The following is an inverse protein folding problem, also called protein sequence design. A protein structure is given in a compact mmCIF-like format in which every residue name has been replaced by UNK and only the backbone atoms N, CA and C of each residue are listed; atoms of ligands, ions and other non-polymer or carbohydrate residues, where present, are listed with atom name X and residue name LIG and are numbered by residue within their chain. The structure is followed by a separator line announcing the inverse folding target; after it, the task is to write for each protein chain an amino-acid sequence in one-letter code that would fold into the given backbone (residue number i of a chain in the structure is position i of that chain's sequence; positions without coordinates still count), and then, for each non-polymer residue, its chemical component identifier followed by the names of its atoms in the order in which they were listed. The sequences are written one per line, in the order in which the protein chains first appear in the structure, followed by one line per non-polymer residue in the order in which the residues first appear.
data_IF_078109272455
#
_entry.id   IF_078109272455
#
_cell.length_a   1.000
_cell.length_b   1.000
_cell.length_c   1.000
_cell.angle_alpha   90.00
_cell.angle_beta   90.00
_cell.angle_gamma   90.00
#
_symmetry.space_group_name_H-M   'P 1'
#
loop_
_entity.id
_entity.type
_entity.pdbx_description
1 polymer ?
#
# COMPACT_ATOMS: atom_id res chain seq x y z
N UNK A 1 -1.38 -32.51 -18.45
CA UNK A 1 -0.77 -32.23 -16.79
C UNK A 1 0.05 -33.55 -17.04
N UNK A 2 1.43 -33.05 -16.06
CA UNK A 2 2.19 -34.26 -16.10
C UNK A 2 1.92 -34.32 -14.34
N UNK A 3 1.60 -35.48 -13.69
CA UNK A 3 1.45 -35.56 -12.31
C UNK A 3 2.61 -36.53 -12.07
N UNK A 4 3.11 -36.48 -11.39
CA UNK A 4 4.27 -36.86 -10.22
C UNK A 4 4.02 -37.14 -8.65
N UNK A 5 3.92 -38.62 -8.69
CA UNK A 5 3.70 -39.34 -7.45
C UNK A 5 4.84 -38.77 -6.71
N UNK A 6 5.01 -38.31 -5.61
CA UNK A 6 6.13 -38.45 -4.68
C UNK A 6 5.86 -37.99 -3.43
N UNK A 7 7.01 -39.12 -2.74
CA UNK A 7 6.90 -39.05 -0.70
C UNK A 7 7.72 -37.92 -0.69
N UNK A 8 7.28 -37.06 0.46
CA UNK A 8 7.77 -36.01 1.05
C UNK A 8 7.63 -36.14 2.15
N UNK A 9 8.87 -35.65 3.51
CA UNK A 9 8.32 -35.50 4.35
C UNK A 9 7.31 -34.21 4.53
N UNK A 10 6.89 -33.77 5.77
CA UNK A 10 5.87 -33.01 6.43
C UNK A 10 6.72 -31.59 5.85
N UNK A 11 7.51 -31.43 6.36
CA UNK A 11 8.41 -29.91 6.19
C UNK A 11 8.77 -30.14 4.87
N UNK A 12 9.15 -30.87 3.98
CA UNK A 12 9.26 -30.55 2.34
C UNK A 12 8.36 -30.55 1.76
N UNK A 13 6.92 -31.21 2.16
CA UNK A 13 5.76 -31.13 1.59
C UNK A 13 4.78 -29.35 1.79
N UNK A 14 5.63 -28.86 3.05
CA UNK A 14 4.87 -26.91 3.52
C UNK A 14 6.15 -26.59 2.34
N UNK A 15 7.58 -27.31 2.68
CA UNK A 15 8.66 -25.94 1.57
C UNK A 15 7.68 -26.36 -0.08
N UNK A 16 7.48 -27.28 -0.19
CA UNK A 16 6.94 -27.54 -1.83
C UNK A 16 5.92 -26.49 -1.90
N UNK A 17 4.94 -26.82 -1.09
CA UNK A 17 3.37 -25.53 -1.43
C UNK A 17 4.04 -24.05 -1.71
N UNK A 18 5.42 -23.49 -0.45
CA UNK A 18 5.67 -22.16 -0.44
C UNK A 18 6.24 -21.77 -1.24
N UNK A 19 6.99 -22.53 -2.16
CA UNK A 19 7.70 -22.34 -3.38
C UNK A 19 6.70 -21.85 -4.71
N UNK A 20 5.56 -22.12 -4.79
CA UNK A 20 4.30 -21.56 -5.73
C UNK A 20 3.96 -20.08 -5.40
N UNK A 21 4.95 -19.39 -6.61
CA UNK A 21 3.88 -17.96 -6.74
C UNK A 21 2.44 -18.30 -6.66
N UNK A 22 1.89 -17.45 -5.68
CA UNK A 22 1.07 -17.20 -5.72
C UNK A 22 0.40 -15.42 -6.14
N UNK A 23 -0.31 -15.15 -7.06
CA UNK A 23 -0.46 -14.14 -7.52
C UNK A 23 -2.14 -13.88 -7.76
N UNK A 24 -2.65 -12.52 -7.83
CA UNK A 24 -4.43 -12.30 -7.94
C UNK A 24 -3.94 -11.20 -8.66
N UNK A 25 -5.03 -10.80 -9.82
CA UNK A 25 -5.12 -9.87 -10.75
C UNK A 25 -6.86 -9.68 -10.79
N UNK A 26 -7.02 -8.13 -10.82
CA UNK A 26 -8.11 -7.56 -10.65
C UNK A 26 -8.45 -6.54 -11.92
N UNK A 27 -9.61 -5.92 -12.20
CA UNK A 27 -9.39 -4.73 -13.67
C UNK A 27 -10.70 -4.67 -13.76
N UNK A 28 -11.22 -3.20 -13.44
CA UNK A 28 -12.23 -2.85 -13.19
C UNK A 28 -12.45 -1.19 -13.81
N UNK A 29 -13.67 -1.13 -14.35
CA UNK A 29 -13.90 -0.06 -14.99
C UNK A 29 -14.19 1.00 -13.67
N UNK A 30 -13.53 1.77 -13.80
CA UNK A 30 -13.92 2.85 -12.67
C UNK A 30 -14.74 3.78 -12.64
N UNK A 31 -15.76 3.68 -13.75
CA UNK A 31 -16.89 5.11 -14.21
C UNK A 31 -17.98 4.05 -13.54
N UNK A 32 -18.53 2.63 -13.53
CA UNK A 32 -19.53 2.09 -13.44
C UNK A 32 -19.25 0.63 -12.18
N UNK A 33 -17.95 0.68 -11.50
CA UNK A 33 -17.81 -0.38 -10.66
C UNK A 33 -17.61 -2.00 -11.32
N UNK A 34 -17.77 -2.10 -12.89
CA UNK A 34 -17.70 -3.40 -13.66
C UNK A 34 -16.24 -3.89 -13.67
N UNK A 35 -16.76 -5.04 -13.09
CA UNK A 35 -14.98 -6.19 -13.23
C UNK A 35 -14.65 -6.47 -14.36
N UNK A 36 -13.65 -6.13 -15.12
CA UNK A 36 -13.61 -6.77 -16.36
C UNK A 36 -12.65 -7.98 -16.64
N UNK A 37 -11.57 -8.28 -15.42
CA UNK A 37 -11.22 -9.25 -15.29
C UNK A 37 -10.58 -9.97 -14.36
N UNK A 38 -10.76 -11.05 -13.39
CA UNK A 38 -10.25 -11.49 -12.71
C UNK A 38 -10.07 -13.08 -12.19
N UNK A 39 -8.86 -12.97 -11.62
CA UNK A 39 -8.19 -13.60 -11.88
C UNK A 39 -7.63 -14.05 -9.96
N UNK A 40 -8.37 -15.18 -9.31
CA UNK A 40 -7.88 -14.99 -7.83
C UNK A 40 -6.80 -15.84 -7.71
N UNK A 41 -5.95 -16.83 -8.42
CA UNK A 41 -5.29 -17.62 -8.65
C UNK A 41 -4.61 -18.18 -9.56
N UNK A 42 -3.61 -18.81 -9.64
CA UNK A 42 -2.76 -19.09 -10.68
C UNK A 42 -3.59 -20.90 -11.86
N UNK A 43 -4.08 -21.51 -10.76
CA UNK A 43 -4.71 -22.75 -10.74
C UNK A 43 -5.82 -23.21 -9.45
N UNK A 44 -7.44 -23.00 -9.32
CA UNK A 44 -8.45 -23.08 -8.62
C UNK A 44 -8.44 -24.40 -8.06
N UNK A 45 -8.05 -25.75 -8.99
CA UNK A 45 -8.58 -26.68 -8.21
C UNK A 45 -7.27 -27.25 -7.52
N UNK A 46 -5.81 -26.53 -7.34
CA UNK A 46 -4.72 -27.03 -6.76
C UNK A 46 -4.99 -25.80 -5.35
N UNK A 47 -5.18 -24.74 -5.39
CA UNK A 47 -5.56 -23.94 -4.43
C UNK A 47 -6.76 -22.54 -4.79
N UNK A 48 -7.82 -23.60 -3.67
CA UNK A 48 -9.27 -22.93 -3.35
C UNK A 48 -8.58 -21.62 -2.68
N UNK A 49 -7.75 -20.94 -2.80
CA UNK A 49 -7.37 -19.25 -1.99
C UNK A 49 -7.09 -18.32 -2.79
N UNK A 50 -8.37 -17.60 -2.77
CA UNK A 50 -8.64 -16.10 -4.20
C UNK A 50 -7.69 -15.20 -3.19
N UNK A 51 -6.25 -15.10 -3.52
CA UNK A 51 -5.58 -13.50 -4.12
C UNK A 51 -6.03 -12.27 -3.93
N UNK A 52 -7.37 -11.86 -4.45
CA UNK A 52 -7.96 -10.90 -4.89
C UNK A 52 -8.62 -10.31 -4.08
N UNK A 53 -9.71 -11.68 -3.26
CA UNK A 53 -10.76 -10.87 -2.06
C UNK A 53 -10.74 -11.51 -1.17
N UNK A 54 -9.68 -12.06 -0.52
CA UNK A 54 -9.66 -12.81 0.52
C UNK A 54 -8.06 -12.80 0.97
N UNK A 55 -7.20 -12.58 0.22
CA UNK A 55 -5.62 -12.46 0.49
C UNK A 55 -5.44 -11.35 0.39
N UNK A 56 -4.57 -10.82 1.94
CA UNK A 56 -4.26 -9.57 2.29
C UNK A 56 -2.97 -9.29 2.14
N UNK A 57 -2.26 -8.09 1.80
CA UNK A 57 -0.72 -8.02 1.90
C UNK A 57 -0.80 -6.93 2.18
N UNK A 58 0.41 -6.33 2.48
CA UNK A 58 0.84 -5.22 2.96
C UNK A 58 0.70 -4.50 1.62
N UNK A 59 0.27 -2.98 1.59
CA UNK A 59 -0.09 -2.35 0.32
C UNK A 59 1.20 -1.45 -0.43
N UNK A 60 2.73 -1.61 1.20
CA UNK A 60 3.43 -0.69 0.94
C UNK A 60 3.45 1.15 0.13
N UNK A 61 4.58 1.29 -0.46
CA UNK A 61 4.18 2.70 -1.00
C UNK A 61 2.95 2.96 -2.03
N UNK A 62 1.84 2.01 -2.34
CA UNK A 62 1.07 2.12 -2.98
C UNK A 62 0.49 2.73 -1.84
N UNK A 63 -0.09 3.15 -0.53
CA UNK A 63 -0.70 4.01 0.42
C UNK A 63 -0.28 5.42 0.10
N UNK A 64 0.76 5.63 -0.64
CA UNK A 64 1.08 7.36 -0.40
C UNK A 64 0.26 8.22 -1.43
N UNK A 65 -0.36 7.85 -2.34
CA UNK A 65 -1.08 8.06 -3.04
C UNK A 65 -2.63 8.86 -2.31
N UNK A 66 -3.20 8.27 -1.19
CA UNK A 66 -4.03 8.39 -0.38
C UNK A 66 -3.16 9.84 0.55
N UNK A 67 -2.57 9.28 1.35
CA UNK A 67 -1.31 10.53 2.08
C UNK A 67 -1.41 11.23 1.33
N UNK A 68 -1.23 11.80 0.15
CA UNK A 68 -0.68 12.71 -0.59
C UNK A 68 -2.15 13.58 -1.13
N UNK A 69 -3.20 12.71 -1.12
CA UNK A 69 -4.29 13.47 -1.25
C UNK A 69 -4.99 13.98 -0.17
N UNK A 70 -4.91 13.66 0.92
CA UNK A 70 -4.88 13.94 2.25
C UNK A 70 -4.36 15.78 1.95
N UNK A 71 -3.10 15.34 2.00
CA UNK A 71 -1.85 16.59 1.77
C UNK A 71 -2.79 17.78 1.16
N UNK A 72 -3.33 17.33 -0.46
CA UNK A 72 -3.92 18.48 -0.82
C UNK A 72 -5.62 18.92 -0.63
N UNK A 73 -5.92 17.78 0.46
CA UNK A 73 -7.50 18.29 0.85
C UNK A 73 -6.88 19.47 2.28
N UNK A 74 -5.89 19.90 2.90
CA UNK A 74 -5.84 20.22 3.67
C UNK A 74 -4.90 21.65 3.56
N UNK A 75 -4.78 21.97 2.11
CA UNK A 75 -4.25 23.19 1.32
C UNK A 75 -2.83 22.87 0.69
N UNK A 76 -1.89 22.32 0.93
CA UNK A 76 -1.42 22.03 0.26
C UNK A 76 -1.12 21.43 -1.38
N UNK A 77 -0.03 21.96 -2.01
CA UNK A 77 -0.34 21.71 -3.60
C UNK A 77 0.87 21.24 -4.05
N UNK A 78 0.63 20.32 -5.65
CA UNK A 78 2.39 19.24 -5.85
C UNK A 78 3.40 20.14 -6.19
N UNK A 79 3.29 21.23 -6.21
CA UNK A 79 4.09 22.44 -6.26
C UNK A 79 4.68 22.83 -5.11
N UNK A 80 4.08 22.69 -3.66
CA UNK A 80 4.34 22.94 -2.49
C UNK A 80 6.30 22.20 -2.29
N UNK A 81 6.98 22.98 -1.51
CA UNK A 81 8.33 22.42 -1.02
C UNK A 81 8.15 22.45 0.34
N UNK A 82 9.05 20.92 0.45
CA UNK A 82 9.39 20.51 2.00
C UNK A 82 10.88 20.12 1.89
N UNK A 83 11.43 20.18 3.14
CA UNK A 83 12.74 19.46 3.16
C UNK A 83 12.85 18.44 2.81
N UNK A 84 13.73 18.05 2.18
CA UNK A 84 14.14 16.20 2.05
C UNK A 84 15.14 15.99 3.24
N UNK A 85 14.89 16.02 4.06
CA UNK A 85 15.09 15.59 5.69
C UNK A 85 14.34 14.34 6.47
N UNK A 86 15.69 13.37 6.51
CA UNK A 86 15.30 11.98 7.87
C UNK A 86 14.19 12.58 8.80
N UNK A 87 12.98 12.27 8.73
CA UNK A 87 12.28 12.93 10.43
C UNK A 87 12.86 11.83 11.28
N UNK A 88 12.54 12.18 12.31
CA UNK A 88 12.94 11.22 13.70
C UNK A 88 11.25 11.60 14.62
N UNK A 89 10.78 10.12 15.19
CA UNK A 89 9.84 10.29 15.94
C UNK A 89 10.13 9.55 16.92
N UNK A 90 9.51 10.22 17.99
CA UNK A 90 9.94 9.28 19.72
C UNK A 90 8.12 8.53 19.54
N UNK A 91 8.79 7.28 19.44
CA UNK A 91 7.46 6.50 20.13
C UNK A 91 6.93 6.17 21.29
N UNK A 92 5.25 5.88 21.84
CA UNK A 92 4.96 5.98 22.66
C UNK A 92 5.99 4.88 24.04
N UNK A 93 6.43 4.12 23.46
CA UNK A 93 7.40 3.31 24.22
C UNK A 93 8.83 3.74 24.92
N UNK A 94 9.11 5.54 24.12
CA UNK A 94 10.46 6.20 23.94
C UNK A 94 11.45 5.44 23.25
N UNK A 95 10.51 4.77 22.41
CA UNK A 95 12.06 4.39 21.23
C UNK A 95 12.02 5.36 20.18
N UNK A 96 13.22 5.28 19.60
CA UNK A 96 13.78 6.07 18.07
C UNK A 96 12.81 5.81 17.38
N UNK A 97 12.18 5.77 16.35
CA UNK A 97 12.06 5.46 15.19
C UNK A 97 12.04 6.58 13.95
N UNK A 98 12.93 6.16 12.92
CA UNK A 98 13.61 6.97 11.42
C UNK A 98 13.14 5.95 10.80
N UNK A 99 12.62 6.34 8.82
CA UNK A 99 12.56 5.80 7.88
C UNK A 99 13.44 5.97 7.10
N UNK A 100 14.29 4.46 6.52
CA UNK A 100 15.11 4.31 5.62
C UNK A 100 14.65 5.02 4.28
N UNK A 101 15.18 5.87 3.62
CA UNK A 101 15.02 6.18 2.43
C UNK A 101 15.96 5.28 1.38
N UNK A 102 15.29 4.65 0.24
CA UNK A 102 16.48 4.06 -0.89
C UNK A 102 17.01 4.98 -1.41
N UNK A 103 16.52 6.05 -2.10
CA UNK A 103 17.05 7.17 -2.82
C UNK A 103 18.07 8.21 -2.11
N UNK A 104 19.48 8.60 -2.56
CA UNK A 104 20.18 9.26 -1.89
C UNK A 104 19.74 10.87 -2.13
N UNK A 105 19.07 10.65 -3.53
CA UNK A 105 18.87 12.19 -4.42
C UNK A 105 18.56 13.78 -3.06
N UNK A 106 18.73 14.60 -3.67
CA UNK A 106 18.39 15.45 -3.61
C UNK A 106 18.61 15.61 -1.66
N UNK A 107 19.07 15.05 -0.82
CA UNK A 107 19.29 15.30 0.01
C UNK A 107 19.55 16.38 1.48
N UNK A 108 18.56 17.33 1.91
CA UNK A 108 18.65 18.38 2.37
C UNK A 108 18.29 19.74 1.31
N UNK A 109 17.64 19.34 0.63
CA UNK A 109 17.25 20.25 -0.63
C UNK A 109 15.70 20.11 -0.42
N UNK A 110 15.54 21.72 -0.63
CA UNK A 110 13.93 21.80 -0.89
C UNK A 110 13.23 21.04 -1.78
N UNK A 111 12.66 20.02 -1.70
CA UNK A 111 11.91 19.49 -3.31
C UNK A 111 10.07 19.51 -2.89
N UNK A 112 9.83 19.51 -4.40
CA UNK A 112 7.98 19.36 -4.27
C UNK A 112 7.39 18.52 -4.25
N UNK A 113 5.88 17.97 -3.62
CA UNK A 113 5.85 17.01 -3.54
C UNK A 113 5.39 16.18 -4.59
N UNK A 114 5.56 16.76 -5.91
CA UNK A 114 5.43 15.98 -7.22
C UNK A 114 6.39 14.87 -7.17
N UNK A 115 7.76 15.69 -7.33
CA UNK A 115 8.81 14.81 -6.96
C UNK A 115 9.13 13.98 -5.97
N UNK A 116 8.44 14.37 -4.98
CA UNK A 116 8.01 13.51 -3.62
C UNK A 116 7.76 11.85 -3.96
N UNK A 117 6.57 12.40 -4.76
CA UNK A 117 5.81 11.33 -5.12
C UNK A 117 6.33 10.48 -6.01
N UNK A 118 6.93 11.20 -7.03
CA UNK A 118 7.45 9.96 -8.32
C UNK A 118 9.14 9.39 -7.82
N UNK A 119 9.28 9.72 -6.35
CA UNK A 119 10.79 9.42 -6.58
C UNK A 119 10.30 8.13 -5.03
N UNK A 120 9.08 7.52 -4.76
CA UNK A 120 8.36 7.38 -3.05
C UNK A 120 9.50 7.51 -2.05
N UNK A 121 9.80 8.73 -2.30
CA UNK A 121 10.18 9.60 -0.99
C UNK A 121 9.89 8.86 0.65
N UNK A 122 10.29 8.24 1.05
CA UNK A 122 9.97 7.97 2.29
C UNK A 122 9.95 8.57 3.34
N UNK A 123 11.22 9.95 3.41
CA UNK A 123 11.34 11.10 4.35
C UNK A 123 9.92 11.98 4.30
N UNK A 124 9.47 12.23 3.09
CA UNK A 124 8.38 13.22 2.95
C UNK A 124 7.24 12.45 3.44
N UNK A 125 7.05 11.24 3.08
CA UNK A 125 5.63 10.56 3.71
C UNK A 125 5.95 10.63 5.04
N UNK A 126 6.89 10.71 5.61
CA UNK A 126 7.06 10.69 7.20
C UNK A 126 6.79 11.99 7.98
N UNK A 127 7.57 13.30 6.74
CA UNK A 127 6.82 14.19 7.29
C UNK A 127 5.13 14.63 6.97
N UNK A 128 4.98 14.38 6.06
CA UNK A 128 3.22 14.54 5.97
C UNK A 128 2.24 13.44 6.90
N UNK A 129 2.81 12.59 7.45
CA UNK A 129 2.01 11.78 8.60
C UNK A 129 2.03 12.70 9.87
N UNK A 130 3.36 13.31 9.94
CA UNK A 130 3.59 14.09 11.09
C UNK A 130 2.28 15.39 11.10
N UNK A 131 2.64 16.04 9.89
CA UNK A 131 1.45 17.05 9.80
C UNK A 131 0.09 16.79 9.49
N UNK A 132 -0.03 15.67 9.19
CA UNK A 132 -1.99 15.09 9.17
C UNK A 132 -2.42 14.12 10.44
N UNK A 133 -1.25 13.55 10.64
CA UNK A 133 -1.93 12.31 12.03
C UNK A 133 -2.16 11.26 10.70
N UNK A 134 -1.69 10.07 11.77
CA UNK A 134 -1.91 8.24 11.25
C UNK A 134 -3.58 8.45 11.50
N UNK A 135 -4.28 9.03 12.20
CA UNK A 135 -6.29 8.71 12.20
C UNK A 135 -6.71 9.74 11.32
N UNK A 136 -5.93 11.20 10.28
CA UNK A 136 -6.74 11.15 9.40
C UNK A 136 -6.58 10.45 7.90
N UNK A 137 -5.32 9.70 7.78
CA UNK A 137 -5.24 9.01 6.89
C UNK A 137 -5.79 7.66 6.63
N UNK A 138 -6.42 7.19 8.25
CA UNK A 138 -7.12 6.05 8.58
C UNK A 138 -8.71 6.61 7.59
N UNK A 139 -8.80 7.47 8.49
CA UNK A 139 -10.33 8.23 8.08
C UNK A 139 -10.24 8.18 6.40
N UNK A 140 -9.36 9.20 5.82
CA UNK A 140 -10.06 9.13 4.11
C UNK A 140 -9.52 7.97 3.46
N UNK A 141 -8.68 6.72 3.89
CA UNK A 141 -8.64 5.31 3.29
C UNK A 141 -10.10 4.54 3.47
N UNK A 142 -10.59 4.82 4.79
CA UNK A 142 -11.84 4.33 4.61
C UNK A 142 -12.65 5.04 3.88
N UNK A 143 -13.04 6.34 3.84
CA UNK A 143 -14.17 6.75 3.19
C UNK A 143 -13.70 6.44 1.47
N UNK A 144 -12.29 6.08 0.80
CA UNK A 144 -12.13 5.35 -0.51
C UNK A 144 -13.04 3.84 -0.71
N UNK A 145 -13.34 3.10 0.65
CA UNK A 145 -13.75 2.13 0.49
C UNK A 145 -13.26 1.04 0.92
N UNK A 146 -11.96 1.20 1.56
CA UNK A 146 -11.05 0.37 2.78
C UNK A 146 -11.86 -0.14 3.66
N UNK A 147 -11.94 -1.57 3.91
CA UNK A 147 -13.08 -1.52 4.73
C UNK A 147 -11.65 -2.56 5.91
N UNK A 148 -10.64 -2.82 5.37
CA UNK A 148 -9.57 -3.72 6.27
C UNK A 148 -9.09 -2.71 7.42
N UNK A 149 -8.94 -3.33 8.51
CA UNK A 149 -8.23 -2.88 9.90
C UNK A 149 -6.62 -1.95 9.54
N UNK A 150 -6.92 -0.86 9.95
CA UNK A 150 -5.51 0.57 9.76
C UNK A 150 -5.37 0.77 10.90
N UNK A 151 -4.10 0.25 11.15
CA UNK A 151 -3.45 0.98 12.56
C UNK A 151 -3.13 2.37 12.60
N UNK A 152 -3.63 3.48 13.06
CA UNK A 152 -3.14 4.59 13.05
C UNK A 152 -1.58 4.76 13.79
N UNK A 153 -0.97 4.37 13.36
CA UNK A 153 0.28 4.02 13.65
C UNK A 153 1.19 5.47 12.67
N UNK A 154 2.47 5.95 13.02
CA UNK A 154 3.18 6.61 12.05
C UNK A 154 3.91 5.53 11.34
N UNK A 155 4.48 4.72 11.16
CA UNK A 155 4.96 4.00 10.10
C UNK A 155 4.01 3.26 8.92
N UNK A 156 2.73 4.12 9.44
CA UNK A 156 1.43 3.85 8.50
C UNK A 156 1.33 4.13 7.02
N UNK A 157 2.63 5.34 6.94
CA UNK A 157 3.03 6.30 5.55
C UNK A 157 3.60 5.17 4.71
N UNK A 158 4.17 4.20 5.36
CA UNK A 158 4.68 3.45 4.57
C UNK A 158 4.12 2.16 4.07
N UNK A 159 3.04 2.07 4.39
CA UNK A 159 2.18 0.77 3.76
C UNK A 159 2.65 -0.49 4.60
N UNK A 160 2.58 -0.74 6.34
CA UNK A 160 2.34 -2.15 6.83
C UNK A 160 1.44 -2.59 6.90
N UNK A 161 0.09 -1.84 6.36
CA UNK A 161 -1.57 -2.23 6.28
C UNK A 161 -1.25 -3.59 5.27
N UNK A 162 -2.43 -4.37 5.57
CA UNK A 162 -2.93 -5.84 5.15
C UNK A 162 -3.93 -5.32 4.55
N UNK A 163 -4.22 -5.39 3.13
CA UNK A 163 -5.46 -4.78 2.36
C UNK A 163 -5.40 -5.60 1.20
N UNK A 164 -6.98 -6.04 0.69
CA UNK A 164 -7.14 -6.64 -0.37
C UNK A 164 -6.68 -6.57 -1.73
N UNK A 165 -6.52 -7.51 -2.50
CA UNK A 165 -6.24 -6.16 -4.31
C UNK A 165 -7.53 -5.86 -4.31
N UNK A 166 -8.50 -6.34 -4.44
CA UNK A 166 -9.97 -6.12 -4.25
C UNK A 166 -10.25 -4.36 -4.30
N UNK A 167 -10.05 -4.42 -2.56
CA UNK A 167 -10.10 -2.89 -1.52
C UNK A 167 -9.37 -2.39 -2.68
N UNK A 168 -8.11 -2.37 -2.59
CA UNK A 168 -7.04 -1.40 -3.58
C UNK A 168 -7.47 -1.05 -4.63
N UNK A 169 -8.17 -1.46 -5.58
CA UNK A 169 -8.53 -1.49 -7.10
C UNK A 169 -9.79 -0.55 -6.96
N UNK A 170 -10.46 -1.06 -5.88
CA UNK A 170 -12.08 -0.08 -5.94
C UNK A 170 -11.33 1.07 -5.32
N UNK A 171 -10.25 1.33 -4.31
CA UNK A 171 -10.00 2.92 -3.44
C UNK A 171 -9.22 3.66 -5.09
N UNK A 172 -8.51 2.95 -5.59
CA UNK A 172 -8.44 3.90 -6.66
C UNK A 172 -9.16 3.89 -7.50
N UNK A 173 -9.85 3.52 -8.25
CA UNK A 173 -11.19 3.83 -8.92
C UNK A 173 -11.57 5.79 -8.76
N UNK A 174 -11.90 5.83 -7.58
CA UNK A 174 -11.75 6.94 -7.01
C UNK A 174 -11.08 8.49 -7.57
N UNK A 175 -9.50 8.35 -8.41
CA UNK A 175 -8.83 8.95 -8.87
C UNK A 175 -8.86 9.04 -10.18
N UNK A 176 -9.67 8.54 -10.66
CA UNK A 176 -10.41 8.03 -12.39
C UNK A 176 -11.24 8.85 -12.42
N UNK A 177 -12.72 8.50 -11.08
CA UNK A 177 -13.58 8.49 -11.03
C UNK A 177 -13.88 10.42 -10.65
N UNK A 178 -13.17 10.99 -9.97
CA UNK A 178 -13.68 12.25 -9.50
C UNK A 178 -14.04 11.77 -8.46
N UNK A 179 -14.05 10.76 -7.64
CA UNK A 179 -14.36 10.60 -6.15
C UNK A 179 -15.73 10.12 -5.75
N UNK A 180 -16.81 9.98 -7.39
CA UNK A 180 -18.09 8.91 -7.70
C UNK A 180 -17.86 7.89 -7.49
#
# INVERSE_FOLDING_TARGET
KQYVDTILSPIDSIRWDKYFLRCGFMSMNPFNGHVKAYVGGPNFSAFQYDMVSVGKRQVGSTIKPFLYTLAMEEGMSPCTRVPNVQPTFVLGDGTEWAPRNDSKNKIGEMVTLRWALSQSNNWISAYLIREYSPQSLVKLMHSFGILSYLDPVVSLCLGPAEVSVREMVDAYTAFVNKGI
#
